data_IF_169151333543
#
_entry.id   IF_169151333543
#
_cell.length_a   1.000
_cell.length_b   1.000
_cell.length_c   1.000
_cell.angle_alpha   90.00
_cell.angle_beta   90.00
_cell.angle_gamma   90.00
#
_symmetry.space_group_name_H-M   'P 1'
#
loop_
_entity.id
_entity.type
_entity.pdbx_description
1 polymer ?
#
# COMPACT_ATOMS: atom_id res chain seq x y z
N UNK A 1 -12.53 -5.61 -1.13
CA UNK A 1 -11.45 -6.03 -0.92
C UNK A 1 -10.68 -5.30 0.07
N UNK A 2 -10.43 -6.18 0.91
CA UNK A 2 -9.16 -5.45 2.50
C UNK A 2 -7.93 -5.43 1.78
N UNK A 3 -7.38 -3.88 2.74
CA UNK A 3 -6.13 -3.89 2.49
C UNK A 3 -5.17 -4.25 3.66
N UNK A 4 -3.77 -5.49 3.27
CA UNK A 4 -3.59 -6.00 4.83
C UNK A 4 -2.07 -5.51 4.83
N UNK A 5 -1.03 -5.10 5.57
CA UNK A 5 0.49 -4.94 5.92
C UNK A 5 0.46 -6.57 6.29
N UNK A 6 1.66 -7.32 5.26
CA UNK A 6 2.36 -8.44 5.64
C UNK A 6 3.50 -8.65 5.92
N UNK A 7 4.03 -8.80 6.87
CA UNK A 7 5.83 -8.48 7.13
C UNK A 7 6.06 -9.97 7.04
N UNK A 8 6.84 -10.06 6.07
CA UNK A 8 7.72 -11.42 5.56
C UNK A 8 8.73 -11.31 6.22
N UNK A 9 10.01 -12.79 6.05
CA UNK A 9 11.26 -12.57 6.63
C UNK A 9 11.33 -14.07 6.24
N UNK A 10 12.69 -13.72 4.73
CA UNK A 10 13.52 -15.15 3.79
C UNK A 10 14.62 -14.34 4.04
N UNK A 11 15.29 -15.81 3.52
CA UNK A 11 16.60 -15.90 3.44
C UNK A 11 17.01 -15.68 1.49
N UNK A 12 17.82 -14.82 1.40
CA UNK A 12 18.29 -14.18 -0.14
C UNK A 12 19.93 -14.66 -0.16
N UNK A 13 20.33 -14.47 -1.29
CA UNK A 13 21.47 -13.96 -1.77
C UNK A 13 21.59 -12.74 -2.06
N UNK A 14 22.99 -12.68 -1.05
CA UNK A 14 23.17 -10.79 -1.60
C UNK A 14 24.14 -10.62 -2.63
N UNK A 15 24.48 -9.58 -3.31
CA UNK A 15 25.49 -9.23 -4.70
C UNK A 15 26.47 -9.71 -4.13
N UNK A 16 26.94 -9.84 -3.31
CA UNK A 16 28.62 -10.80 -2.96
C UNK A 16 27.92 -12.19 -2.23
N UNK A 17 27.15 -12.77 -2.85
CA UNK A 17 26.91 -14.21 -2.57
C UNK A 17 26.75 -14.84 -1.40
N UNK A 18 27.05 -13.74 -0.06
CA UNK A 18 26.18 -14.22 1.27
C UNK A 18 24.88 -14.40 1.17
N UNK A 19 24.67 -15.15 1.91
CA UNK A 19 23.00 -15.41 2.29
C UNK A 19 22.84 -14.89 3.67
N UNK A 20 21.88 -13.63 3.42
CA UNK A 20 20.76 -12.70 4.56
C UNK A 20 19.85 -13.25 4.82
N UNK A 21 19.54 -12.80 5.69
CA UNK A 21 17.89 -12.90 6.28
C UNK A 21 17.34 -11.55 5.82
N UNK A 22 16.46 -11.50 5.20
CA UNK A 22 15.70 -10.23 4.47
C UNK A 22 14.45 -10.08 5.26
N UNK A 23 13.88 -8.73 5.69
CA UNK A 23 12.29 -8.74 6.58
C UNK A 23 12.15 -7.44 5.75
N UNK A 24 10.76 -7.75 5.20
CA UNK A 24 10.23 -6.84 4.17
C UNK A 24 8.96 -6.38 4.43
N UNK A 25 7.91 -5.67 4.39
CA UNK A 25 6.57 -5.14 4.84
C UNK A 25 6.30 -5.30 2.78
N UNK A 26 4.89 -6.16 3.13
CA UNK A 26 4.33 -5.88 1.58
C UNK A 26 2.69 -5.86 2.13
N UNK A 27 2.39 -4.57 1.03
CA UNK A 27 1.11 -4.36 1.08
C UNK A 27 -0.03 -5.33 0.00
N UNK A 28 -1.07 -5.96 0.49
CA UNK A 28 -1.35 -7.50 -0.07
C UNK A 28 -2.96 -6.60 0.17
N UNK A 29 -3.57 -6.93 -1.42
CA UNK A 29 -5.38 -7.20 -1.32
C UNK A 29 -5.39 -7.90 -1.59
N UNK A 30 -6.33 -8.38 -0.43
CA UNK A 30 -7.08 -9.55 0.35
C UNK A 30 -7.95 -10.04 0.78
N UNK A 31 -8.99 -11.07 0.74
CA UNK A 31 -10.37 -10.44 1.21
C UNK A 31 -10.25 -11.01 2.64
N UNK A 32 -8.85 -12.27 3.22
CA UNK A 32 -9.12 -12.58 4.51
C UNK A 32 -7.68 -12.32 5.11
N UNK A 33 -6.86 -12.74 5.88
CA UNK A 33 -5.31 -12.90 6.55
C UNK A 33 -4.98 -14.07 6.27
N UNK A 34 -5.79 -15.01 5.81
CA UNK A 34 -5.25 -16.22 5.11
C UNK A 34 -4.88 -15.95 3.23
N UNK A 35 -5.88 -15.55 2.83
CA UNK A 35 -5.59 -15.40 1.88
C UNK A 35 -4.46 -14.21 1.39
N UNK A 36 -4.69 -13.14 1.91
CA UNK A 36 -3.22 -12.36 2.17
C UNK A 36 -1.44 -13.11 2.27
N UNK A 37 -1.82 -14.20 3.16
CA UNK A 37 -0.44 -14.87 3.43
C UNK A 37 -0.56 -16.10 1.74
N UNK A 38 -1.57 -16.60 1.54
CA UNK A 38 -1.49 -17.12 0.21
C UNK A 38 -0.48 -16.09 -1.20
N UNK A 39 -1.31 -15.19 -0.89
CA UNK A 39 -0.59 -14.44 -1.81
C UNK A 39 0.36 -14.23 -2.14
N UNK A 40 0.93 -13.86 -0.63
CA UNK A 40 2.55 -13.16 -0.60
C UNK A 40 3.71 -14.40 -0.89
N UNK A 41 2.69 -15.49 -0.02
CA UNK A 41 3.95 -16.60 -0.18
C UNK A 41 3.83 -16.76 -2.06
N UNK A 42 2.63 -17.05 -2.90
CA UNK A 42 2.98 -17.35 -4.40
C UNK A 42 4.00 -16.34 -4.92
N UNK A 43 4.07 -14.91 -4.25
CA UNK A 43 4.86 -14.12 -5.43
C UNK A 43 6.15 -14.11 -4.90
N UNK A 44 6.28 -14.67 -3.32
CA UNK A 44 7.92 -15.16 -2.90
C UNK A 44 7.92 -16.71 -2.86
N UNK A 45 7.38 -17.12 -3.92
CA UNK A 45 7.46 -18.85 -4.26
C UNK A 45 8.99 -19.49 -4.15
N UNK A 46 10.02 -18.70 -4.81
CA UNK A 46 11.39 -18.79 -4.72
C UNK A 46 11.95 -18.72 -3.81
N UNK A 47 11.66 -17.77 -2.87
CA UNK A 47 12.36 -17.01 -1.46
C UNK A 47 12.45 -18.05 -0.73
N UNK A 48 14.09 -18.36 -0.01
CA UNK A 48 14.37 -19.85 0.72
C UNK A 48 14.02 -19.04 2.10
N UNK A 49 13.39 -20.44 2.73
CA UNK A 49 13.16 -20.15 4.01
C UNK A 49 12.20 -19.21 4.50
N UNK A 50 11.18 -18.96 3.42
CA UNK A 50 10.28 -17.75 3.54
C UNK A 50 9.30 -17.55 4.87
N UNK A 51 8.84 -17.02 5.83
CA UNK A 51 7.89 -17.12 7.14
C UNK A 51 7.65 -15.91 7.09
N UNK A 52 6.00 -15.82 7.09
CA UNK A 52 5.29 -14.62 7.26
C UNK A 52 5.39 -13.82 8.93
N UNK A 53 5.69 -13.41 9.17
CA UNK A 53 5.99 -12.44 10.42
C UNK A 53 4.33 -12.16 11.11
N UNK A 54 3.82 -11.63 10.75
CA UNK A 54 2.84 -10.34 10.81
C UNK A 54 2.08 -10.42 10.06
N UNK A 55 0.36 -10.28 10.01
CA UNK A 55 -0.78 -9.87 9.21
C UNK A 55 -1.58 -9.14 9.66
N UNK A 56 -1.74 -7.98 9.51
CA UNK A 56 -2.48 -6.84 9.91
C UNK A 56 -3.47 -6.22 8.71
N UNK A 57 -5.13 -6.44 9.13
CA UNK A 57 -5.24 -5.24 8.30
C UNK A 57 -5.44 -3.99 7.97
N UNK A 58 -5.64 -3.03 7.36
CA UNK A 58 -5.35 -1.89 7.45
C UNK A 58 -6.79 -1.48 6.99
N UNK A 59 -6.92 -0.11 7.21
CA UNK A 59 -8.40 0.85 7.04
C UNK A 59 -7.82 1.63 6.20
N UNK A 60 -8.07 1.31 5.04
CA UNK A 60 -7.49 1.95 3.66
C UNK A 60 -8.55 1.61 3.13
N UNK A 61 -8.77 3.00 2.12
CA UNK A 61 -10.36 2.61 0.78
C UNK A 61 -9.62 2.40 -0.44
N UNK A 62 -8.33 3.00 -0.72
CA UNK A 62 -8.03 2.72 -2.06
C UNK A 62 -6.31 2.56 -2.45
N UNK A 63 -5.93 1.46 -3.49
CA UNK A 63 -4.97 0.76 -3.01
C UNK A 63 -4.49 0.93 -5.28
N UNK A 64 -3.74 1.99 -5.49
CA UNK A 64 -3.09 2.19 -6.69
C UNK A 64 -1.93 1.58 -7.19
N UNK A 65 -1.81 0.32 -7.96
CA UNK A 65 -0.81 0.52 -8.14
C UNK A 65 -0.82 0.50 -10.29
N UNK A 66 -0.09 2.14 -9.75
CA UNK A 66 0.70 2.23 -11.58
C UNK A 66 1.88 1.35 -11.14
N UNK A 67 1.86 0.66 -12.75
CA UNK A 67 3.32 0.18 -13.34
C UNK A 67 5.00 0.57 -12.89
N UNK A 68 4.87 1.72 -12.69
CA UNK A 68 6.17 2.77 -11.91
C UNK A 68 6.87 2.25 -11.19
N UNK A 69 8.46 2.02 -11.54
CA UNK A 69 9.43 1.36 -10.86
C UNK A 69 9.61 2.48 -9.59
N UNK A 70 8.42 2.58 -8.71
CA UNK A 70 8.84 4.07 -7.57
C UNK A 70 8.73 3.31 -5.81
N UNK A 71 8.58 4.13 -4.96
CA UNK A 71 8.65 4.13 -3.55
C UNK A 71 7.10 3.99 -3.31
N UNK A 72 6.38 3.64 -2.37
CA UNK A 72 5.12 3.56 -1.95
C UNK A 72 4.76 4.54 -0.87
N UNK A 73 3.89 5.40 -1.33
CA UNK A 73 3.32 6.57 -0.32
C UNK A 73 2.33 6.10 0.64
N UNK A 74 1.81 6.84 1.49
CA UNK A 74 0.58 6.47 2.13
C UNK A 74 0.07 8.28 1.91
N UNK A 75 -1.20 8.37 1.19
CA UNK A 75 -1.38 9.51 0.69
C UNK A 75 -3.18 9.42 2.28
N UNK A 76 -2.93 10.51 2.59
CA UNK A 76 -4.31 11.17 3.32
C UNK A 76 -5.09 12.06 2.74
N UNK A 77 -6.47 11.38 1.93
CA UNK A 77 -6.87 12.77 1.01
C UNK A 77 -8.30 13.14 2.16
N UNK A 78 -9.07 14.21 2.07
CA UNK A 78 -9.71 14.82 2.53
C UNK A 78 -10.89 15.04 1.14
N UNK A 79 -12.02 14.49 0.83
CA UNK A 79 -13.02 15.23 -0.34
C UNK A 79 -13.54 15.50 0.61
N UNK A 80 -14.65 16.99 0.01
CA UNK A 80 -15.11 17.75 0.45
C UNK A 80 -16.46 17.15 -0.46
N UNK A 81 -17.57 16.58 -0.35
CA UNK A 81 -18.99 16.58 -0.32
C UNK A 81 -19.97 17.37 0.12
N UNK A 82 -21.11 17.72 -0.80
CA UNK A 82 -22.38 18.15 -0.36
C UNK A 82 -23.58 16.98 -0.12
N UNK A 83 -23.72 17.04 0.76
CA UNK A 83 -24.99 16.39 1.00
C UNK A 83 -26.36 17.31 0.13
N UNK A 84 -26.67 16.87 -0.62
CA UNK A 84 -28.07 17.44 -1.23
C UNK A 84 -29.12 16.88 -0.73
N UNK A 85 -29.27 16.18 0.39
CA UNK A 85 -30.57 16.66 1.44
C UNK A 85 -30.54 17.51 2.44
N UNK A 86 -29.24 17.56 2.79
CA UNK A 86 -29.63 18.56 4.00
C UNK A 86 -28.88 20.00 3.87
N UNK A 87 -28.05 20.08 2.63
CA UNK A 87 -26.78 21.19 2.12
C UNK A 87 -26.07 21.01 3.31
N UNK A 88 -25.35 20.48 3.92
CA UNK A 88 -24.34 20.14 4.61
C UNK A 88 -23.09 19.41 4.34
N UNK A 89 -21.92 20.65 4.41
CA UNK A 89 -20.82 19.97 3.65
C UNK A 89 -20.16 18.60 4.83
N UNK A 90 -20.00 17.91 3.81
CA UNK A 90 -19.22 16.38 4.36
C UNK A 90 -18.02 16.38 4.03
N UNK A 91 -17.36 16.50 4.84
CA UNK A 91 -15.48 15.98 4.93
C UNK A 91 -15.42 14.54 5.26
N UNK A 92 -15.54 13.86 3.74
CA UNK A 92 -15.15 12.42 3.76
C UNK A 92 -12.93 12.49 4.22
N UNK A 93 -12.78 11.22 4.78
CA UNK A 93 -11.35 11.57 4.80
C UNK A 93 -11.08 9.73 4.48
N UNK A 94 -10.28 10.03 3.54
CA UNK A 94 -9.93 8.72 3.11
C UNK A 94 -8.48 8.74 3.04
N UNK A 95 -7.93 7.21 3.37
CA UNK A 95 -6.70 6.76 2.96
C UNK A 95 -6.23 5.90 1.90
N UNK A 96 -5.34 6.33 1.55
CA UNK A 96 -4.79 5.62 0.28
C UNK A 96 -3.09 4.96 0.09
N UNK A 97 -3.27 4.02 -0.73
CA UNK A 97 -1.42 3.83 -0.81
C UNK A 97 -1.15 3.47 -2.17
N UNK A 98 -0.38 4.12 -2.69
CA UNK A 98 -0.22 4.54 -4.28
C UNK A 98 1.46 4.38 -4.34
N UNK A 99 2.42 3.72 -5.66
CA UNK A 99 3.68 3.61 -6.44
C UNK A 99 3.37 4.88 -7.04
N UNK A 100 5.07 5.71 -6.57
CA UNK A 100 5.27 6.89 -7.41
C UNK A 100 6.91 6.74 -7.45
N UNK A 101 7.71 7.20 -8.04
CA UNK A 101 8.76 7.60 -8.22
C UNK A 101 9.39 8.69 -6.77
N UNK A 102 8.55 9.81 -7.19
CA UNK A 102 9.02 10.97 -6.40
C UNK A 102 7.47 11.61 -5.56
N UNK A 103 7.54 12.58 -4.57
CA UNK A 103 6.53 12.96 -3.72
C UNK A 103 5.64 13.98 -4.75
N UNK A 104 6.39 14.68 -5.84
CA UNK A 104 5.04 15.67 -6.89
C UNK A 104 4.22 14.44 -7.62
N UNK A 105 4.78 13.57 -7.68
CA UNK A 105 3.81 12.80 -8.53
C UNK A 105 3.19 11.53 -8.15
N UNK A 106 3.55 11.64 -6.74
CA UNK A 106 2.54 10.63 -5.12
C UNK A 106 1.40 11.85 -5.24
N UNK A 107 1.53 12.90 -5.22
CA UNK A 107 0.74 14.15 -4.49
C UNK A 107 -0.32 14.67 -6.32
N UNK A 108 0.21 14.37 -7.50
CA UNK A 108 -0.77 14.21 -8.46
C UNK A 108 -1.58 13.01 -8.48
N UNK A 109 -0.69 11.91 -8.18
CA UNK A 109 -2.07 10.49 -8.76
C UNK A 109 -2.89 10.56 -7.27
N UNK A 110 -2.93 10.89 -6.15
CA UNK A 110 -3.27 10.91 -5.24
C UNK A 110 -4.63 11.70 -5.26
N UNK A 111 -4.65 12.82 -6.41
CA UNK A 111 -5.84 13.89 -6.37
C UNK A 111 -6.18 13.52 -7.83
N UNK A 112 -5.94 12.52 -8.88
CA UNK A 112 -6.14 12.90 -10.03
C UNK A 112 -7.51 11.79 -10.15
N UNK A 113 -8.27 13.12 -10.66
CA UNK A 113 -9.46 13.01 -11.18
C UNK A 113 -10.80 13.26 -10.18
N UNK A 114 -10.60 14.11 -9.29
CA UNK A 114 -11.50 15.02 -8.54
C UNK A 114 -11.18 16.38 -7.88
N UNK A 115 -11.99 16.89 -8.52
CA UNK A 115 -12.11 18.84 -8.38
C UNK A 115 -11.85 19.66 -6.69
N UNK A 116 -12.26 18.68 -5.99
CA UNK A 116 -12.36 18.54 -4.74
C UNK A 116 -11.75 17.53 -3.69
N UNK A 117 -10.43 17.65 -4.00
CA UNK A 117 -9.31 16.28 -3.08
C UNK A 117 -8.66 17.39 -2.51
N UNK A 118 -8.57 17.21 -0.67
CA UNK A 118 -7.10 18.10 -0.82
C UNK A 118 -5.77 17.00 0.30
N UNK A 119 -5.50 16.91 -0.47
CA UNK A 119 -3.84 16.04 0.11
C UNK A 119 -3.24 16.89 1.68
N UNK A 120 -4.42 16.06 2.85
CA UNK A 120 -3.95 16.41 3.92
C UNK A 120 -2.37 15.65 4.44
N UNK A 121 -1.82 14.70 4.37
CA UNK A 121 -0.66 14.00 3.99
C UNK A 121 -0.41 13.47 3.48
N UNK A 122 1.12 13.29 3.49
CA UNK A 122 1.69 12.29 1.91
C UNK A 122 2.96 12.14 3.03
N UNK A 123 3.35 10.50 3.05
CA UNK A 123 4.43 9.88 3.43
C UNK A 123 4.77 8.88 2.78
N UNK A 124 6.33 8.77 2.62
CA UNK A 124 6.98 7.70 1.92
C UNK A 124 6.86 6.51 3.09
N UNK A 125 6.35 5.40 2.82
CA UNK A 125 6.21 4.17 3.80
C UNK A 125 7.67 3.60 3.76
N UNK A 126 7.59 2.07 4.44
CA UNK A 126 8.61 1.15 4.45
C UNK A 126 8.41 -0.05 3.69
N UNK A 127 7.04 0.33 2.90
CA UNK A 127 6.96 -1.39 2.14
C UNK A 127 7.41 -1.27 0.95
N UNK A 128 7.92 -2.37 1.04
CA UNK A 128 8.92 -3.03 -0.84
C UNK A 128 8.10 -2.87 -1.98
N UNK A 129 6.90 -3.25 -1.97
CA UNK A 129 5.67 -4.04 -2.67
C UNK A 129 4.75 -3.89 -2.52
N UNK A 130 3.50 -4.10 -3.20
CA UNK A 130 2.15 -4.20 -2.98
C UNK A 130 1.91 -5.48 -4.35
N UNK A 131 1.32 -6.27 -3.43
CA UNK A 131 0.26 -7.28 -4.32
C UNK A 131 -0.74 -7.10 -4.38
N UNK A 132 -1.81 -7.51 -5.42
CA UNK A 132 -2.68 -7.20 -5.90
C UNK A 132 -3.55 -8.29 -6.28
#
# INVERSE_FOLDING_TARGET
>A
MSLFEVKVSYWGSDEIGATKKFREFYLVDAVSCTDAEARIRAELDGAKDLSVQSVKELKSTFLENDEEEGYIYKAKVSRLSIDEKNGREIEEVSTSYLRAADIQDALEAACEGEYACNVIALERTKYTGIVI
#
